data_IF_011481566032
#
_entry.id   IF_011481566032
#
_cell.length_a   1.000
_cell.length_b   1.000
_cell.length_c   1.000
_cell.angle_alpha   90.00
_cell.angle_beta   90.00
_cell.angle_gamma   90.00
#
_symmetry.space_group_name_H-M   'P 1'
#
loop_
_entity.id
_entity.type
_entity.pdbx_description
1 polymer ?
#
# COMPACT_ATOMS: atom_id res chain seq x y z
N UNK A 1 15.62 1.10 2.22
CA UNK A 1 14.45 1.39 2.74
C UNK A 1 14.57 1.53 4.37
N UNK A 2 14.30 2.69 4.68
CA UNK A 2 13.87 2.90 6.18
C UNK A 2 12.44 2.30 6.69
N UNK A 3 12.43 1.34 7.57
CA UNK A 3 11.13 1.60 8.80
C UNK A 3 11.02 1.88 9.73
N UNK A 4 9.84 2.35 10.15
CA UNK A 4 9.80 2.82 11.91
C UNK A 4 8.77 2.40 11.74
N UNK A 5 9.05 1.51 13.07
CA UNK A 5 7.92 0.98 13.78
C UNK A 5 6.83 1.91 14.87
N UNK A 6 5.98 2.23 14.84
CA UNK A 6 4.88 2.99 15.52
C UNK A 6 3.66 1.92 16.02
N UNK A 7 2.85 2.38 17.15
CA UNK A 7 2.11 1.83 17.60
C UNK A 7 0.73 1.43 16.75
N UNK A 8 0.94 -0.15 16.37
CA UNK A 8 -0.08 -0.11 15.61
C UNK A 8 0.15 -0.25 14.46
N UNK A 9 1.36 0.17 13.43
CA UNK A 9 1.69 0.54 12.35
C UNK A 9 3.17 0.27 12.13
N UNK A 10 3.27 0.17 10.79
CA UNK A 10 4.68 0.22 10.03
C UNK A 10 4.70 0.90 9.00
N UNK A 11 5.88 2.25 9.35
CA UNK A 11 5.63 2.81 8.09
C UNK A 11 7.47 2.88 7.43
N UNK A 12 7.11 3.22 6.27
CA UNK A 12 7.89 2.86 5.65
C UNK A 12 8.74 4.22 4.69
N UNK A 13 10.20 4.64 5.47
CA UNK A 13 10.24 5.75 3.72
C UNK A 13 11.13 4.85 2.68
N UNK A 14 10.36 4.64 1.46
CA UNK A 14 10.94 4.15 0.21
C UNK A 14 11.54 4.79 -1.31
N UNK A 15 12.57 4.62 -1.10
CA UNK A 15 13.51 5.44 -2.87
C UNK A 15 13.75 4.24 -3.44
N UNK A 16 13.60 4.49 -4.98
CA UNK A 16 13.02 3.67 -6.06
C UNK A 16 13.85 4.26 -6.98
N UNK A 17 13.87 3.57 -7.91
CA UNK A 17 14.30 4.00 -9.45
C UNK A 17 14.26 2.74 -10.55
N UNK A 18 13.83 3.06 -11.56
CA UNK A 18 13.24 2.71 -12.55
C UNK A 18 14.82 2.18 -13.26
N UNK A 19 14.62 0.91 -14.29
CA UNK A 19 15.65 0.36 -14.90
C UNK A 19 15.63 1.14 -16.30
N UNK A 20 14.83 1.71 -16.76
CA UNK A 20 15.06 3.07 -17.65
C UNK A 20 14.51 4.45 -17.05
N UNK A 21 15.52 4.75 -16.50
CA UNK A 21 15.35 6.23 -15.51
C UNK A 21 14.47 6.95 -17.00
N UNK A 22 15.10 7.14 -18.17
CA UNK A 22 15.02 7.68 -19.45
C UNK A 22 13.19 7.99 -19.63
N UNK A 23 12.85 6.48 -19.38
CA UNK A 23 11.20 6.47 -20.27
C UNK A 23 10.47 6.49 -18.35
N UNK A 24 10.87 6.79 -17.14
CA UNK A 24 10.21 6.71 -16.09
C UNK A 24 8.69 7.31 -16.29
N UNK A 25 7.59 6.85 -15.68
CA UNK A 25 6.34 7.39 -15.70
C UNK A 25 6.58 8.35 -14.62
N UNK A 26 5.63 9.34 -14.53
CA UNK A 26 5.76 10.80 -13.96
C UNK A 26 5.40 10.52 -12.31
N UNK A 27 4.83 11.19 -11.48
CA UNK A 27 4.31 11.20 -10.11
C UNK A 27 2.92 11.14 -10.32
N UNK A 28 2.25 11.84 -11.58
CA UNK A 28 0.53 11.63 -12.02
C UNK A 28 0.10 10.26 -12.25
N UNK A 29 1.06 9.50 -12.99
CA UNK A 29 1.07 8.17 -13.37
C UNK A 29 1.21 7.50 -12.52
N UNK A 30 1.88 7.57 -11.93
CA UNK A 30 2.46 6.63 -10.57
C UNK A 30 1.75 6.48 -9.61
N UNK A 31 0.88 7.77 -9.17
CA UNK A 31 0.11 7.89 -8.22
C UNK A 31 -1.50 7.05 -8.83
N UNK A 32 -1.77 7.38 -9.88
CA UNK A 32 -3.33 6.80 -10.54
C UNK A 32 -3.07 5.04 -11.10
N UNK A 33 -1.74 4.50 -11.08
CA UNK A 33 -2.00 3.13 -11.26
C UNK A 33 -1.78 2.38 -9.78
N UNK A 34 -1.02 3.11 -8.74
CA UNK A 34 -1.72 2.35 -7.66
C UNK A 34 -3.07 2.55 -7.06
N UNK A 35 -3.48 3.60 -7.36
CA UNK A 35 -5.21 4.20 -7.15
C UNK A 35 -6.25 3.37 -7.97
N UNK A 36 -5.98 2.56 -9.01
CA UNK A 36 -6.33 2.11 -10.01
C UNK A 36 -6.04 0.55 -9.76
N UNK A 37 -5.06 0.08 -8.78
CA UNK A 37 -4.34 -1.08 -8.74
C UNK A 37 -5.19 -2.01 -8.18
N UNK A 38 -5.41 -3.26 -8.83
CA UNK A 38 -6.63 -4.26 -7.91
C UNK A 38 -5.73 -5.83 -8.09
N UNK A 39 -5.53 -6.40 -7.11
CA UNK A 39 -5.21 -7.52 -7.12
C UNK A 39 -6.11 -8.67 -7.11
N UNK A 40 -5.56 -9.85 -7.37
CA UNK A 40 -6.48 -11.75 -7.40
C UNK A 40 -7.85 -11.37 -5.97
N UNK A 41 -6.95 -11.06 -4.84
CA UNK A 41 -8.42 -10.66 -3.61
C UNK A 41 -9.40 -9.46 -4.02
N UNK A 42 -9.33 -8.49 -4.67
CA UNK A 42 -10.13 -7.74 -4.82
C UNK A 42 -11.14 -8.43 -6.19
N UNK A 43 -10.36 -8.85 -7.39
CA UNK A 43 -10.72 -9.35 -8.56
C UNK A 43 -11.65 -10.84 -8.01
N UNK A 44 -11.75 -11.20 -7.38
CA UNK A 44 -12.49 -12.43 -6.15
C UNK A 44 -13.23 -11.87 -6.03
N UNK A 45 -13.59 -10.65 -4.99
CA UNK A 45 -14.18 -9.56 -4.12
C UNK A 45 -14.21 -11.30 -2.80
N UNK A 46 -13.06 -11.40 -2.58
CA UNK A 46 -12.83 -11.97 -1.44
C UNK A 46 -13.53 -11.39 0.10
N UNK A 47 -13.85 -11.73 1.38
CA UNK A 47 -14.71 -10.68 1.95
C UNK A 47 -13.49 -10.55 3.02
N UNK A 48 -12.24 -10.43 3.16
CA UNK A 48 -11.56 -9.82 4.11
C UNK A 48 -10.80 -8.86 2.94
N UNK A 49 -10.87 -8.77 1.90
CA UNK A 49 -9.84 -8.27 1.03
C UNK A 49 -10.70 -6.84 0.94
N UNK A 50 -9.87 -5.58 0.93
CA UNK A 50 -9.78 -4.19 0.83
C UNK A 50 -10.40 -3.89 -0.30
N UNK A 51 -11.44 -3.46 -0.29
CA UNK A 51 -12.19 -2.40 -1.55
C UNK A 51 -11.37 -1.76 -2.46
N UNK A 52 -10.15 -1.57 -1.72
CA UNK A 52 -9.26 -0.42 -2.79
C UNK A 52 -8.24 -0.69 -1.75
N UNK A 53 -7.16 -1.23 -2.57
CA UNK A 53 -5.81 -2.10 -1.96
C UNK A 53 -4.91 -1.07 -1.78
N UNK A 54 -4.54 0.11 -2.68
CA UNK A 54 -3.99 0.95 -1.72
C UNK A 54 -4.50 2.59 -2.02
N UNK A 55 -4.29 3.17 -0.58
CA UNK A 55 -4.88 3.70 -0.60
C UNK A 55 -3.95 5.30 -0.91
N UNK A 56 -4.08 6.44 -1.87
CA UNK A 56 -2.92 7.45 -2.69
C UNK A 56 -3.50 8.46 -1.50
N UNK A 57 -2.77 9.35 -1.07
CA UNK A 57 -2.69 10.50 -0.74
C UNK A 57 -1.49 11.57 -1.70
N UNK A 58 -2.73 12.18 -2.61
CA UNK A 58 -1.97 13.03 -3.27
C UNK A 58 -1.66 14.82 -3.07
N UNK A 59 -1.86 15.28 -1.85
CA UNK A 59 -1.84 16.35 -1.05
C UNK A 59 -0.67 16.56 -0.64
N UNK A 60 0.51 17.24 -1.85
CA UNK A 60 1.81 17.43 -1.52
C UNK A 60 2.21 18.20 -0.32
N UNK A 61 1.33 18.74 0.15
CA UNK A 61 1.99 19.44 1.59
C UNK A 61 1.35 19.58 3.05
N UNK A 62 0.78 17.88 2.91
CA UNK A 62 0.13 17.60 4.25
C UNK A 62 1.40 17.11 5.17
N UNK A 63 1.53 17.35 6.02
CA UNK A 63 2.78 17.15 6.95
C UNK A 63 2.43 15.34 7.76
N UNK A 64 0.99 15.29 7.54
CA UNK A 64 1.09 13.92 8.61
C UNK A 64 0.52 12.79 7.45
N UNK A 65 0.94 13.10 6.14
CA UNK A 65 0.86 11.62 5.29
C UNK A 65 1.49 10.25 5.34
N UNK A 66 1.48 9.33 5.31
CA UNK A 66 0.14 8.66 5.64
C UNK A 66 -0.33 8.85 7.03
N UNK A 67 -1.55 9.27 7.70
CA UNK A 67 -1.63 9.37 9.17
C UNK A 67 -1.78 7.89 9.39
N UNK A 68 -1.10 7.26 10.54
CA UNK A 68 -1.32 6.20 10.97
C UNK A 68 -2.93 6.45 11.66
N UNK A 69 -3.65 7.36 11.95
CA UNK A 69 -4.74 7.01 12.79
C UNK A 69 -5.97 6.84 11.38
N UNK A 70 -5.53 7.44 10.25
CA UNK A 70 -6.84 6.70 9.24
C UNK A 70 -5.94 6.23 8.29
N UNK A 71 -4.76 5.23 8.13
CA UNK A 71 -4.17 4.28 7.41
C UNK A 71 -4.81 3.01 8.37
N UNK A 72 -5.07 3.00 9.91
CA UNK A 72 -5.06 1.95 10.35
C UNK A 72 -6.67 1.83 10.34
N UNK A 73 -7.42 2.56 10.08
CA UNK A 73 -8.81 2.43 9.98
C UNK A 73 -9.40 1.77 8.44
N UNK A 74 -8.40 2.44 7.64
CA UNK A 74 -8.96 2.03 6.26
C UNK A 74 -9.45 0.59 5.84
N UNK A 75 -11.03 0.05 5.41
CA UNK A 75 -11.04 -1.24 5.15
C UNK A 75 -10.40 -2.16 6.42
N UNK A 76 -11.40 -1.89 7.31
CA UNK A 76 -10.39 -2.73 9.12
C UNK A 76 -8.79 -3.22 8.97
N UNK A 77 -8.13 -2.06 8.37
CA UNK A 77 -6.80 -2.00 8.18
C UNK A 77 -6.49 -2.72 7.39
N UNK A 78 -6.98 -3.31 6.68
CA UNK A 78 -6.28 -4.41 5.27
C UNK A 78 -5.80 -3.16 3.91
N UNK A 79 -6.23 -2.30 4.06
CA UNK A 79 -5.36 -1.36 2.79
C UNK A 79 -4.03 -0.90 3.47
N UNK A 80 -3.36 -0.58 2.56
CA UNK A 80 -2.29 -0.15 2.21
C UNK A 80 -2.18 1.31 1.75
N UNK A 81 -1.48 2.16 3.13
CA UNK A 81 -1.49 3.68 2.85
C UNK A 81 -0.31 4.62 1.99
N UNK A 82 -0.04 4.84 1.29
CA UNK A 82 0.78 5.32 0.36
C UNK A 82 0.91 6.96 -0.45
N UNK A 83 1.83 7.79 0.09
CA UNK A 83 1.63 9.23 -0.06
C UNK A 83 3.18 9.82 0.00
N UNK A 84 3.26 11.16 -0.34
CA UNK A 84 4.40 11.52 -0.20
C UNK A 84 5.37 11.45 -1.69
N UNK A 85 4.68 11.34 -2.70
CA UNK A 85 5.60 10.59 -4.00
C UNK A 85 6.31 12.34 -4.82
N UNK A 86 7.42 11.84 -4.87
CA UNK A 86 8.02 13.12 -5.25
C UNK A 86 9.25 12.63 -5.94
N UNK A 87 10.00 13.20 -6.37
CA UNK A 87 11.10 13.06 -7.24
C UNK A 87 12.39 13.08 -6.22
N UNK A 88 13.44 12.48 -6.24
CA UNK A 88 14.60 12.27 -5.08
C UNK A 88 16.00 12.66 -6.07
N UNK A 89 16.88 13.25 -5.20
CA UNK A 89 18.03 13.37 -5.86
C UNK A 89 19.11 12.65 -6.02
N UNK A 90 19.13 11.67 -5.26
CA UNK A 90 20.11 10.20 -5.31
C UNK A 90 18.87 8.92 -6.25
N UNK A 91 17.83 8.89 -6.08
CA UNK A 91 17.13 8.30 -6.79
C UNK A 91 15.68 8.54 -7.88
N UNK A 92 15.28 7.93 -8.80
CA UNK A 92 14.22 8.45 -9.70
C UNK A 92 12.75 9.16 -8.88
N UNK A 93 12.69 8.24 -7.32
CA UNK A 93 11.46 9.03 -6.34
C UNK A 93 11.56 8.17 -5.20
N UNK A 94 10.67 9.47 -4.30
CA UNK A 94 10.81 9.02 -2.96
C UNK A 94 9.42 8.97 -2.26
N UNK A 95 8.89 8.01 -1.32
CA UNK A 95 7.36 8.46 -0.87
C UNK A 95 7.74 7.32 0.07
N UNK A 96 6.26 7.62 1.16
CA UNK A 96 6.07 7.08 2.65
C UNK A 96 4.93 5.85 2.18
N UNK A 97 5.27 4.85 3.06
CA UNK A 97 3.65 3.92 2.60
C UNK A 97 3.77 3.53 4.16
N UNK A 98 2.42 3.25 4.40
CA UNK A 98 2.09 2.35 5.83
C UNK A 98 1.17 1.59 5.41
N UNK A 99 1.19 0.46 6.65
CA UNK A 99 0.14 -0.61 6.42
C UNK A 99 -0.07 -1.16 7.68
N UNK A 100 -0.97 -1.27 8.53
CA UNK A 100 -1.39 -2.26 9.77
C UNK A 100 -0.91 -3.55 9.67
N UNK A 101 0.08 -3.50 11.09
CA UNK A 101 0.70 -4.94 11.25
C UNK A 101 0.48 -6.03 11.90
N UNK A 102 -0.82 -5.30 12.83
CA UNK A 102 -1.35 -6.67 13.23
C UNK A 102 -2.10 -7.53 12.14
N UNK A 103 -3.17 -6.58 11.90
CA UNK A 103 -4.24 -6.87 10.56
C UNK A 103 -3.74 -6.69 9.41
N UNK A 104 -3.09 -5.87 8.44
CA UNK A 104 -2.75 -6.18 7.24
C UNK A 104 -1.50 -7.38 6.88
N UNK A 105 -0.37 -6.78 7.71
CA UNK A 105 0.82 -7.75 8.11
C UNK A 105 0.79 -9.18 8.68
N UNK A 106 -0.22 -9.71 9.72
CA UNK A 106 -0.39 -10.60 10.33
C UNK A 106 -2.05 -11.43 10.44
N UNK A 107 -2.92 -11.21 11.41
CA UNK A 107 -4.16 -12.13 11.21
C UNK A 107 -4.60 -11.83 10.04
N UNK A 108 -5.20 -10.70 9.65
CA UNK A 108 -6.38 -10.24 8.41
C UNK A 108 -5.99 -10.77 6.79
N UNK A 109 -4.17 -10.41 7.04
CA UNK A 109 -3.18 -11.04 6.06
C UNK A 109 -3.55 -12.66 5.74
N UNK A 110 -3.14 -13.63 6.85
CA UNK A 110 -3.14 -15.05 7.10
C UNK A 110 -4.84 -15.18 7.00
N UNK A 111 -6.17 -14.69 7.46
CA UNK A 111 -6.92 -15.07 7.04
C UNK A 111 -7.40 -14.94 5.50
N UNK A 112 -6.91 -13.12 4.50
CA UNK A 112 -7.54 -13.38 3.33
C UNK A 112 -6.35 -14.55 2.45
N UNK A 113 -5.34 -14.60 2.90
CA UNK A 113 -5.03 -15.93 1.88
C UNK A 113 -5.61 -17.08 2.30
N UNK A 114 -5.91 -17.75 3.57
CA UNK A 114 -7.01 -18.91 3.85
C UNK A 114 -8.25 -18.67 2.74
N UNK A 115 -8.93 -17.52 2.72
CA UNK A 115 -9.85 -17.14 1.90
C UNK A 115 -9.28 -17.53 0.04
N UNK A 116 -8.45 -17.03 -0.21
CA UNK A 116 -8.04 -16.75 -1.66
C UNK A 116 -7.12 -18.16 -1.87
N UNK A 117 -6.46 -19.28 -1.09
CA UNK A 117 -6.69 -20.92 -1.48
C UNK A 117 -7.73 -21.36 -1.17
N UNK A 118 -9.20 -21.17 -0.70
CA UNK A 118 -10.19 -21.92 -0.79
C UNK A 118 -10.88 -21.01 -2.16
N UNK A 119 -10.65 -20.37 -2.65
CA UNK A 119 -11.59 -19.76 -4.18
C UNK A 119 -10.72 -20.10 -5.04
N UNK A 120 -9.17 -20.57 -4.99
CA UNK A 120 -8.52 -21.19 -5.42
C UNK A 120 -8.46 -22.98 -6.09
N UNK A 121 -9.64 -23.54 -5.00
CA UNK A 121 -9.39 -24.99 -4.83
C UNK A 121 -8.31 -25.55 -4.17
N UNK A 122 -7.07 -25.15 -3.33
CA UNK A 122 -6.42 -25.54 -2.62
C UNK A 122 -6.74 -26.08 -1.13
N UNK A 123 -8.11 -25.51 -0.89
CA UNK A 123 -8.49 -25.85 0.36
C UNK A 123 -9.82 -26.11 0.24
N UNK A 124 -10.94 -27.13 0.85
CA UNK A 124 -12.31 -27.56 0.80
C UNK A 124 -13.06 -26.22 2.33
#
# INVERSE_FOLDING_TARGET
MYKRQVSNGHTAAIFFSFKDSANKPSVEEIEKMWAEYKGVPQELNLPHAPKQFIHVYTEKDAPDQPQIKTAREIDGGMAISCGRLRESTQYDYKMVSMSHNTLRGAAGGAVLLAELLTAKGYMD
#
